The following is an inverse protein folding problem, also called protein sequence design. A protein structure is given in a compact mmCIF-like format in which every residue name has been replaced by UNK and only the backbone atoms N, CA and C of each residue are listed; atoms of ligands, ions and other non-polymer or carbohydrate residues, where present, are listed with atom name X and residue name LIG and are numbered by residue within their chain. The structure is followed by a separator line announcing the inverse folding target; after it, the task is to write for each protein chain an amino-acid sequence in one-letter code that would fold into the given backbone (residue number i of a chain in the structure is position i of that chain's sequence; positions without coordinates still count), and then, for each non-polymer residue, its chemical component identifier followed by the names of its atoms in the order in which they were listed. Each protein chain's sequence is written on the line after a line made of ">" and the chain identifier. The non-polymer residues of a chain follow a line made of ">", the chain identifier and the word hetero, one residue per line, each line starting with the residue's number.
data_IF_598000589845
#
_entry.id   IF_598000589845
#
_cell.length_a   1.000
_cell.length_b   1.000
_cell.length_c   1.000
_cell.angle_alpha   90.00
_cell.angle_beta   90.00
_cell.angle_gamma   90.00
#
_symmetry.space_group_name_H-M   'P 1'
#
loop_
_entity.id
_entity.type
_entity.pdbx_description
1 polymer ?
#
# COMPACT_ATOMS: atom_id res chain seq x y z
N UNK A 1 44.03 28.70 -11.79
CA UNK A 1 44.03 27.98 -10.42
C UNK A 1 45.19 28.17 -9.91
N UNK A 2 46.16 28.57 -10.13
CA UNK A 2 47.79 29.17 -9.34
C UNK A 2 47.47 30.23 -8.58
N UNK A 3 46.78 31.31 -9.20
CA UNK A 3 46.43 32.80 -8.75
C UNK A 3 45.88 32.54 -7.34
N UNK A 4 44.83 31.56 -7.62
CA UNK A 4 43.81 30.88 -6.56
C UNK A 4 44.51 30.78 -5.05
N UNK A 5 45.24 29.42 -5.46
CA UNK A 5 46.39 28.76 -4.72
C UNK A 5 47.08 29.85 -3.63
N UNK A 6 47.44 30.87 -4.32
CA UNK A 6 48.62 31.76 -4.02
C UNK A 6 47.38 32.98 -2.93
N UNK A 7 46.73 32.56 -3.37
CA UNK A 7 45.67 34.42 -2.15
C UNK A 7 45.05 33.18 -1.19
N UNK A 8 44.85 32.16 -0.95
CA UNK A 8 44.71 31.61 -0.33
C UNK A 8 45.90 31.03 0.54
N UNK A 9 46.88 30.81 0.23
CA UNK A 9 48.79 30.92 1.40
C UNK A 9 48.20 31.79 1.72
N UNK A 10 47.95 33.33 1.09
CA UNK A 10 48.78 34.46 1.77
C UNK A 10 47.09 34.64 2.87
N UNK A 11 46.34 34.33 2.89
CA UNK A 11 45.48 34.55 3.75
C UNK A 11 45.77 33.72 5.21
N UNK A 12 45.85 32.58 4.67
CA UNK A 12 46.18 31.43 5.85
C UNK A 12 47.23 31.73 6.89
N UNK A 13 48.05 32.65 6.11
CA UNK A 13 49.34 33.43 6.81
C UNK A 13 49.24 34.19 8.18
N UNK A 14 48.03 35.17 8.22
CA UNK A 14 47.39 36.01 8.75
C UNK A 14 46.27 35.56 10.35
N UNK A 15 46.46 36.24 11.23
CA UNK A 15 45.70 35.52 12.73
C UNK A 15 44.09 35.31 12.13
N UNK A 16 44.07 36.55 11.13
CA UNK A 16 42.50 36.75 10.90
C UNK A 16 42.08 35.49 9.82
N UNK A 17 43.60 34.90 8.91
CA UNK A 17 42.92 33.94 7.99
C UNK A 17 42.43 32.56 8.41
N UNK A 18 43.49 32.46 9.25
CA UNK A 18 42.78 31.22 10.36
C UNK A 18 41.65 31.02 11.12
N UNK A 19 41.25 32.08 11.53
CA UNK A 19 40.01 32.40 12.27
C UNK A 19 39.02 31.76 10.91
N UNK A 20 39.30 32.67 9.71
CA UNK A 20 37.96 32.63 8.36
C UNK A 20 38.33 31.24 8.14
N UNK A 21 39.43 30.46 7.89
CA UNK A 21 39.59 28.79 7.67
C UNK A 21 38.50 28.15 9.03
N UNK A 22 39.01 28.24 10.19
CA UNK A 22 38.23 27.67 11.38
C UNK A 22 36.45 27.91 10.98
N UNK A 23 36.21 29.52 10.79
CA UNK A 23 34.79 29.32 10.62
C UNK A 23 34.25 28.65 9.75
N UNK A 24 34.37 28.74 8.56
CA UNK A 24 34.47 28.27 7.21
C UNK A 24 34.36 26.85 7.45
N UNK A 25 35.33 25.45 7.80
CA UNK A 25 34.92 24.33 8.64
C UNK A 25 34.10 24.25 9.41
N UNK A 26 33.96 25.04 10.38
CA UNK A 26 32.59 24.82 11.40
C UNK A 26 30.98 25.18 10.95
N UNK A 27 31.20 26.13 10.20
CA UNK A 27 29.77 26.49 9.23
C UNK A 27 29.85 25.16 8.04
N UNK A 28 30.51 24.61 7.59
CA UNK A 28 30.63 23.27 6.61
C UNK A 28 30.37 22.35 7.23
N UNK A 29 30.77 21.56 8.52
CA UNK A 29 30.10 21.08 9.42
C UNK A 29 28.97 21.14 9.86
N UNK A 30 28.57 22.51 10.44
CA UNK A 30 27.20 22.54 10.58
C UNK A 30 26.29 22.48 9.77
N UNK A 31 26.51 22.73 8.51
CA UNK A 31 25.65 22.39 6.99
C UNK A 31 25.29 21.08 7.18
N UNK A 32 26.45 19.94 7.12
CA UNK A 32 26.58 18.28 7.08
C UNK A 32 25.76 18.27 7.97
N UNK A 33 25.95 18.21 9.10
CA UNK A 33 24.87 17.96 9.87
C UNK A 33 23.17 18.67 9.76
N UNK A 34 23.12 19.57 9.49
CA UNK A 34 21.76 20.52 9.33
C UNK A 34 21.06 19.33 8.39
N UNK A 35 21.97 19.06 7.20
CA UNK A 35 21.34 18.54 6.34
C UNK A 35 20.99 16.95 6.44
N UNK A 36 22.20 16.35 7.16
CA UNK A 36 22.03 14.81 7.68
C UNK A 36 20.56 14.91 8.29
N UNK A 37 20.34 15.88 9.57
CA UNK A 37 19.18 15.86 10.29
C UNK A 37 17.90 15.65 9.60
N UNK A 38 17.67 16.61 8.30
CA UNK A 38 16.62 16.73 7.37
C UNK A 38 16.38 15.29 6.94
N UNK A 39 17.39 14.86 5.91
CA UNK A 39 17.25 13.88 5.66
C UNK A 39 17.28 12.29 6.37
N UNK A 40 17.06 12.34 7.10
CA UNK A 40 16.82 11.36 8.04
C UNK A 40 15.67 11.57 8.72
N UNK A 41 15.22 13.07 9.34
CA UNK A 41 13.84 13.62 9.66
C UNK A 41 12.91 12.82 8.37
N UNK A 42 12.67 13.49 7.36
CA UNK A 42 12.47 12.97 6.23
C UNK A 42 11.82 11.92 5.64
N UNK A 43 12.74 11.17 5.87
CA UNK A 43 12.98 9.42 5.50
C UNK A 43 12.30 8.63 6.90
N UNK A 44 12.37 9.43 7.72
CA UNK A 44 11.41 8.76 8.91
C UNK A 44 9.65 8.83 8.95
N UNK A 45 9.45 10.51 8.21
CA UNK A 45 7.89 10.66 7.75
C UNK A 45 7.72 10.28 6.71
N UNK A 46 8.42 9.84 5.90
CA UNK A 46 7.77 9.23 4.86
C UNK A 46 8.10 7.65 5.09
N UNK A 47 8.42 6.90 5.82
CA UNK A 47 8.80 5.77 6.14
C UNK A 47 7.48 5.33 6.72
N UNK A 48 6.84 6.55 7.54
CA UNK A 48 5.33 5.98 8.55
C UNK A 48 4.15 6.66 6.76
N UNK A 49 4.12 7.36 6.10
CA UNK A 49 3.57 8.31 5.24
C UNK A 49 3.31 6.20 4.75
N UNK A 50 4.35 5.64 4.26
CA UNK A 50 4.12 4.70 3.29
C UNK A 50 4.01 3.72 3.80
N UNK A 51 3.92 3.76 5.08
CA UNK A 51 3.47 2.22 6.09
C UNK A 51 1.81 2.72 5.55
N UNK A 52 1.71 3.69 6.49
CA UNK A 52 -0.15 3.90 6.51
C UNK A 52 -0.88 4.18 5.04
N UNK A 53 -0.28 4.12 4.37
CA UNK A 53 -0.50 3.94 3.02
C UNK A 53 -0.74 2.65 2.85
N UNK A 54 0.42 1.51 2.72
CA UNK A 54 0.18 0.26 2.55
C UNK A 54 -0.71 -0.18 3.46
N UNK A 55 -1.06 0.07 4.79
CA UNK A 55 -1.94 -0.40 6.08
C UNK A 55 -3.16 -0.17 5.17
N UNK A 56 -3.88 0.95 4.93
CA UNK A 56 -5.10 1.73 3.78
C UNK A 56 -5.12 0.67 2.71
N UNK A 57 -4.58 0.54 1.95
CA UNK A 57 -4.63 0.26 0.86
C UNK A 57 -4.82 -1.72 1.16
N UNK A 58 -4.43 -1.83 1.66
CA UNK A 58 -4.54 -3.31 2.59
C UNK A 58 -6.05 -3.66 2.54
N UNK A 59 -5.99 -3.13 3.75
CA UNK A 59 -7.19 -2.68 4.26
C UNK A 59 -8.48 -2.41 3.54
N UNK A 60 -8.57 -1.88 2.49
CA UNK A 60 -9.68 -1.51 1.41
C UNK A 60 -9.68 -2.78 0.36
N UNK A 61 -8.90 -3.61 -0.17
CA UNK A 61 -8.67 -4.08 -0.79
C UNK A 61 -9.31 -5.32 0.05
N UNK A 62 -8.72 -5.96 1.01
CA UNK A 62 -9.80 -7.09 2.30
C UNK A 62 -11.22 -6.62 2.35
N UNK A 63 -11.16 -5.32 2.58
CA UNK A 63 -13.06 -4.46 2.68
C UNK A 63 -14.04 -5.07 1.52
N UNK A 64 -13.08 -4.60 0.59
CA UNK A 64 -13.81 -5.04 -1.05
C UNK A 64 -14.12 -6.82 -1.00
N UNK A 65 -13.04 -7.69 -0.61
CA UNK A 65 -13.06 -8.97 -0.12
C UNK A 65 -14.17 -9.24 0.01
N UNK A 66 -14.53 -8.86 1.50
CA UNK A 66 -15.74 -9.28 2.70
C UNK A 66 -17.01 -8.39 2.33
N UNK A 67 -16.75 -7.14 1.40
CA UNK A 67 -18.08 -6.81 0.77
C UNK A 67 -18.39 -8.14 -0.12
N UNK A 68 -17.42 -8.46 -1.23
CA UNK A 68 -17.91 -9.74 -2.11
C UNK A 68 -18.29 -10.91 -1.66
N UNK A 69 -18.08 -11.12 -0.24
CA UNK A 69 -18.64 -12.63 0.50
C UNK A 69 -19.69 -12.50 1.32
N UNK A 70 -20.06 -10.88 1.88
CA UNK A 70 -21.44 -10.94 2.20
C UNK A 70 -22.55 -10.61 1.14
N UNK A 71 -22.01 -10.18 -0.64
CA UNK A 71 -22.87 -10.08 -1.66
C UNK A 71 -23.08 -11.55 -2.01
N UNK A 72 -22.20 -12.79 -1.82
CA UNK A 72 -22.20 -14.08 -1.82
C UNK A 72 -23.54 -14.52 -0.64
N UNK A 73 -23.62 -14.10 0.42
CA UNK A 73 -24.21 -14.86 1.09
C UNK A 73 -25.66 -14.43 0.90
N UNK A 74 -25.64 -12.84 0.48
CA UNK A 74 -27.14 -12.31 -0.01
C UNK A 74 -27.57 -13.16 -0.80
N UNK A 75 -26.80 -13.09 -2.05
CA UNK A 75 -27.21 -13.73 -2.98
C UNK A 75 -27.56 -15.64 -3.10
N UNK A 76 -27.10 -15.86 -2.17
CA UNK A 76 -27.74 -17.46 -1.36
C UNK A 76 -29.00 -17.00 -0.97
N UNK A 77 -29.16 -16.10 -0.17
CA UNK A 77 -30.60 -16.13 0.42
C UNK A 77 -31.67 -15.59 -0.37
N UNK A 78 -31.05 -14.63 -1.33
CA UNK A 78 -31.97 -14.14 -2.25
C UNK A 78 -32.61 -15.50 -4.03
N UNK A 79 -31.46 -16.57 -3.76
CA UNK A 79 -31.62 -17.49 -4.20
C UNK A 79 -32.90 -18.57 -3.76
N UNK A 80 -32.47 -19.00 -2.40
CA UNK A 80 -33.84 -19.46 -1.48
C UNK A 80 -35.25 -18.71 -1.64
N UNK A 81 -35.19 -17.64 -1.58
CA UNK A 81 -36.41 -16.96 -2.09
C UNK A 81 -37.38 -17.28 -3.14
N UNK A 82 -36.29 -17.18 -3.99
CA UNK A 82 -36.87 -17.04 -5.33
C UNK A 82 -37.70 -18.51 -5.57
N UNK A 83 -36.83 -19.82 -5.05
CA UNK A 83 -37.24 -20.85 -4.85
C UNK A 83 -39.25 -21.13 -4.55
N UNK A 84 -39.48 -19.90 -3.64
CA UNK A 84 -40.70 -19.77 -3.24
C UNK A 84 -41.81 -19.17 -4.19
N UNK A 85 -41.04 -19.13 -5.40
CA UNK A 85 -42.01 -17.81 -6.20
C UNK A 85 -42.19 -18.43 -7.25
N UNK A 86 -42.74 -19.35 -8.05
CA UNK A 86 -42.67 -20.07 -9.16
C UNK A 86 -42.55 -19.22 -10.33
N UNK A 87 -43.32 -18.19 -10.60
CA UNK A 87 -43.49 -17.33 -12.01
C UNK A 87 -41.96 -16.83 -12.17
N UNK A 88 -41.69 -16.23 -11.06
CA UNK A 88 -40.55 -14.94 -10.86
C UNK A 88 -38.96 -15.87 -10.76
N UNK A 89 -39.08 -16.85 -9.83
CA UNK A 89 -37.95 -17.28 -8.92
C UNK A 89 -36.91 -17.66 -10.40
N UNK A 90 -37.58 -18.60 -11.72
CA UNK A 90 -36.25 -18.79 -12.67
C UNK A 90 -35.83 -17.77 -12.99
N UNK A 91 -36.13 -16.51 -13.84
CA UNK A 91 -35.25 -15.16 -13.90
C UNK A 91 -34.41 -14.85 -13.27
N UNK A 92 -35.09 -14.73 -12.06
CA UNK A 92 -34.70 -14.12 -10.51
C UNK A 92 -32.57 -15.05 -10.14
N UNK A 93 -32.98 -16.42 -10.32
CA UNK A 93 -32.07 -17.54 -9.78
C UNK A 93 -31.12 -17.22 -11.47
N UNK A 94 -31.40 -17.04 -12.45
CA UNK A 94 -30.28 -17.23 -13.48
C UNK A 94 -29.52 -15.73 -13.92
N UNK A 95 -30.21 -14.57 -12.92
CA UNK A 95 -29.92 -13.17 -12.87
C UNK A 95 -28.51 -13.64 -11.40
N UNK A 96 -28.63 -14.08 -10.31
CA UNK A 96 -28.56 -14.68 -9.14
C UNK A 96 -27.29 -15.25 -9.35
N UNK A 97 -27.37 -16.17 -10.44
CA UNK A 97 -26.43 -17.30 -10.54
C UNK A 97 -25.08 -16.51 -11.25
N UNK A 98 -25.39 -15.70 -12.87
CA UNK A 98 -24.47 -14.91 -13.28
C UNK A 98 -23.83 -13.76 -12.76
N UNK A 99 -24.54 -12.73 -11.41
CA UNK A 99 -23.76 -12.29 -10.44
C UNK A 99 -22.76 -13.18 -9.59
N UNK A 100 -23.18 -14.17 -9.27
CA UNK A 100 -21.86 -15.03 -8.02
C UNK A 100 -20.93 -15.36 -9.54
N UNK A 101 -21.11 -15.29 -10.46
CA UNK A 101 -19.44 -15.80 -11.65
C UNK A 101 -19.35 -14.51 -11.55
N UNK A 102 -19.48 -13.15 -12.09
CA UNK A 102 -18.89 -12.21 -12.12
C UNK A 102 -18.39 -11.85 -11.00
N UNK A 103 -18.76 -11.84 -9.70
CA UNK A 103 -18.57 -12.16 -8.20
C UNK A 103 -16.80 -12.59 -7.80
N UNK A 104 -17.64 -13.95 -8.28
CA UNK A 104 -16.13 -15.47 -7.68
C UNK A 104 -15.57 -15.01 -9.16
N UNK A 105 -15.33 -14.66 -10.29
CA UNK A 105 -14.47 -14.07 -11.56
C UNK A 105 -13.44 -12.64 -10.95
N UNK A 106 -14.27 -11.65 -10.65
CA UNK A 106 -13.37 -10.55 -10.48
C UNK A 106 -13.35 -9.93 -9.42
N UNK A 107 -13.77 -10.51 -8.52
CA UNK A 107 -13.89 -9.96 -6.97
C UNK A 107 -12.85 -9.58 -6.16
N UNK A 108 -11.84 -10.72 -6.79
CA UNK A 108 -10.40 -10.56 -6.49
C UNK A 108 -9.06 -9.28 -6.98
N UNK A 109 -9.85 -9.61 -8.25
CA UNK A 109 -8.89 -8.83 -9.27
C UNK A 109 -9.52 -6.81 -8.80
N UNK A 110 -10.70 -6.98 -8.80
CA UNK A 110 -11.52 -5.72 -8.36
C UNK A 110 -10.80 -5.46 -6.70
N UNK A 111 -10.22 -5.99 -6.03
CA UNK A 111 -9.90 -6.07 -4.71
C UNK A 111 -8.78 -5.68 -4.81
N UNK A 112 -7.55 -6.00 -5.39
CA UNK A 112 -6.27 -5.33 -5.89
C UNK A 112 -6.40 -4.32 -6.53
N UNK A 113 -7.11 -3.77 -7.29
CA UNK A 113 -7.59 -2.73 -8.02
C UNK A 113 -7.89 -1.63 -7.15
N UNK A 114 -9.05 -1.97 -6.44
CA UNK A 114 -9.48 -1.09 -5.10
C UNK A 114 -7.92 -0.91 -4.15
N UNK A 115 -6.94 -1.51 -3.61
CA UNK A 115 -5.91 -1.04 -3.32
C UNK A 115 -5.20 -0.12 -3.42
N UNK A 116 -4.67 -0.27 -4.91
CA UNK A 116 -4.13 0.34 -5.83
C UNK A 116 -4.55 1.59 -5.68
N UNK A 117 -5.91 1.96 -5.77
CA UNK A 117 -6.92 3.26 -6.18
C UNK A 117 -6.89 3.82 -4.42
N UNK A 118 -6.73 3.04 -3.17
CA UNK A 118 -6.25 3.47 -1.93
C UNK A 118 -5.45 4.25 -1.67
N UNK A 119 -4.08 3.53 -2.48
CA UNK A 119 -2.84 4.09 -2.33
C UNK A 119 -2.43 5.37 -3.04
N UNK A 120 -2.65 4.93 -4.33
CA UNK A 120 -2.57 5.82 -4.97
C UNK A 120 -3.17 7.72 -4.24
N UNK A 121 -4.29 7.32 -4.33
CA UNK A 121 -5.02 8.28 -3.09
C UNK A 121 -4.56 9.04 -2.07
N UNK A 122 -3.75 8.04 -1.88
CA UNK A 122 -2.37 8.15 -0.61
C UNK A 122 -1.25 8.76 -0.96
N UNK A 123 -1.23 8.90 -1.93
CA UNK A 123 0.30 9.88 -3.02
C UNK A 123 1.32 8.35 -2.75
N UNK A 124 1.05 7.11 -2.58
CA UNK A 124 1.66 6.01 -3.06
C UNK A 124 1.43 5.33 -4.31
N UNK A 125 2.75 4.26 -4.62
CA UNK A 125 2.57 3.64 -5.43
C UNK A 125 2.62 2.43 -4.83
N UNK A 126 0.97 1.37 -5.11
CA UNK A 126 1.10 0.75 -4.60
C UNK A 126 1.20 -1.03 -5.61
N UNK A 127 2.12 -1.89 -5.38
CA UNK A 127 1.76 -3.12 -6.55
C UNK A 127 1.13 -3.96 -5.59
N UNK A 128 0.58 -4.62 -5.44
CA UNK A 128 -0.10 -6.07 -5.22
C UNK A 128 0.94 -6.86 -5.40
N UNK A 129 1.35 -7.85 -4.24
CA UNK A 129 2.15 -8.85 -4.16
C UNK A 129 1.37 -10.42 -3.84
N UNK A 130 0.50 -10.66 -3.97
CA UNK A 130 -0.79 -10.95 -3.48
C UNK A 130 -1.50 -10.92 -4.55
N UNK A 131 -2.22 -12.23 -5.51
CA UNK A 131 -3.52 -12.84 -5.69
C UNK A 131 -4.45 -13.12 -4.83
N UNK A 132 -6.04 -12.55 -4.39
CA UNK A 132 -6.47 -12.92 -3.32
C UNK A 132 -7.40 -13.99 -4.13
N UNK A 133 -7.94 -14.90 -3.39
CA UNK A 133 -8.92 -16.08 -3.35
C UNK A 133 -10.15 -15.43 -2.62
N UNK A 134 -11.40 -15.87 -3.19
CA UNK A 134 -12.57 -15.49 -1.76
C UNK A 134 -12.80 -17.01 -1.06
N UNK A 135 -12.03 -18.06 -2.12
CA UNK A 135 -12.17 -19.23 -0.89
C UNK A 135 -13.37 -20.09 -0.72
N UNK A 136 -14.35 -19.62 -1.83
CA UNK A 136 -15.51 -20.33 -1.90
C UNK A 136 -15.55 -21.51 -3.09
N UNK A 137 -16.33 -22.24 -3.00
CA UNK A 137 -17.12 -22.99 -3.95
C UNK A 137 -18.33 -23.24 -4.26
N UNK A 138 -18.77 -23.34 -5.67
CA UNK A 138 -20.26 -23.57 -5.84
C UNK A 138 -20.82 -25.18 -5.96
N UNK A 139 -21.74 -25.06 -5.49
CA UNK A 139 -22.64 -26.41 -5.01
C UNK A 139 -23.77 -26.45 -5.60
N UNK A 140 -24.55 -27.97 -5.67
CA UNK A 140 -25.96 -28.23 -6.30
C UNK A 140 -26.88 -26.78 -6.12
N UNK A 141 -27.51 -26.72 -6.95
CA UNK A 141 -28.32 -25.51 -7.37
C UNK A 141 -28.03 -24.24 -7.54
N UNK A 142 -26.62 -23.91 -7.81
CA UNK A 142 -26.07 -22.87 -7.72
C UNK A 142 -25.67 -22.12 -6.52
N UNK A 143 -25.73 -22.88 -5.39
CA UNK A 143 -25.52 -22.15 -4.21
C UNK A 143 -23.91 -22.28 -4.03
N UNK A 144 -23.38 -21.03 -3.14
CA UNK A 144 -22.19 -20.89 -3.06
C UNK A 144 -21.88 -21.02 -1.36
N UNK A 145 -20.66 -21.70 -0.90
CA UNK A 145 -20.11 -22.59 0.06
C UNK A 145 -18.98 -21.60 0.81
N UNK A 146 -18.54 -21.53 1.85
CA UNK A 146 -16.96 -21.09 2.51
C UNK A 146 -16.40 -22.25 2.16
N UNK A 147 -15.39 -22.61 1.86
CA UNK A 147 -14.53 -23.82 1.37
C UNK A 147 -13.84 -23.62 2.70
N UNK A 148 -13.18 -22.44 2.99
CA UNK A 148 -12.14 -22.19 4.05
C UNK A 148 -12.45 -22.18 5.63
N UNK A 149 -13.96 -22.46 6.13
CA UNK A 149 -14.53 -22.36 6.93
C UNK A 149 -14.32 -21.65 8.05
N UNK A 150 -14.03 -20.34 7.67
CA UNK A 150 -13.83 -19.51 9.08
C UNK A 150 -12.25 -19.29 8.62
N UNK A 151 -11.41 -20.29 8.12
CA UNK A 151 -10.01 -19.25 8.41
C UNK A 151 -9.56 -18.69 7.00
N UNK A 152 -8.73 -17.82 6.96
CA UNK A 152 -8.35 -16.98 6.26
C UNK A 152 -7.43 -17.61 5.05
N UNK A 153 -7.12 -18.33 4.90
CA UNK A 153 -6.32 -19.30 3.77
C UNK A 153 -5.58 -18.27 2.95
N UNK A 154 -6.11 -18.38 1.73
CA UNK A 154 -5.98 -17.28 0.71
C UNK A 154 -6.78 -15.58 0.32
N UNK A 155 -7.67 -15.65 1.04
CA UNK A 155 -8.42 -14.75 1.47
C UNK A 155 -8.01 -13.25 1.87
N UNK A 156 -6.59 -12.70 1.62
CA UNK A 156 -6.37 -11.56 1.97
C UNK A 156 -5.45 -10.87 0.62
N UNK A 157 -5.56 -9.93 1.19
CA UNK A 157 -4.74 -8.37 -0.56
C UNK A 157 -3.13 -8.28 0.70
N UNK A 158 -2.56 -8.34 -0.38
CA UNK A 158 -1.20 -8.08 0.22
C UNK A 158 -0.52 -7.18 -0.80
N UNK A 159 0.34 -6.22 -0.15
CA UNK A 159 0.62 -4.86 -0.99
C UNK A 159 2.01 -4.78 -0.53
N UNK A 160 2.70 -4.20 -1.52
CA UNK A 160 3.95 -3.08 -1.22
C UNK A 160 3.85 -1.83 -1.62
N UNK A 161 3.97 -0.90 -0.79
CA UNK A 161 3.95 0.69 -0.94
C UNK A 161 5.11 0.97 -1.06
N UNK A 162 5.10 2.07 -1.94
CA UNK A 162 6.76 3.05 -2.18
C UNK A 162 6.07 4.65 -2.38
N UNK A 163 6.95 5.40 -1.73
CA UNK A 163 6.53 6.57 -2.36
C UNK A 163 7.95 7.47 -2.04
N UNK A 164 8.01 8.69 -3.04
CA UNK A 164 8.97 9.57 -3.38
C UNK A 164 9.20 10.49 -2.36
N UNK A 165 10.46 10.35 -1.66
CA UNK A 165 11.25 11.52 -0.87
C UNK A 165 10.74 12.86 -0.85
N UNK A 166 10.46 13.64 -0.21
CA UNK A 166 10.29 15.11 -0.40
C UNK A 166 11.50 15.81 0.12
N UNK A 167 12.49 16.01 -0.31
CA UNK A 167 13.82 16.51 -0.03
C UNK A 167 13.22 18.01 -0.99
N UNK A 168 14.19 18.75 -0.13
CA UNK A 168 14.04 20.34 -0.20
C UNK A 168 14.65 20.57 -1.38
N UNK A 169 14.76 21.71 -2.32
CA UNK A 169 15.74 21.36 -3.59
C UNK A 169 17.21 21.85 -2.90
N UNK A 170 17.36 22.43 -1.96
CA UNK A 170 18.79 22.74 -2.17
C UNK A 170 19.35 21.40 -1.58
N UNK A 171 18.55 19.71 -1.20
CA UNK A 171 19.69 18.92 -0.84
C UNK A 171 19.54 18.46 -2.01
N UNK A 172 18.52 18.17 -2.70
CA UNK A 172 18.57 17.51 -4.40
C UNK A 172 19.35 17.84 -4.79
N UNK A 173 20.22 19.18 -4.97
CA UNK A 173 21.04 19.87 -5.30
C UNK A 173 22.39 19.34 -4.80
N UNK A 174 22.40 19.23 -3.63
CA UNK A 174 24.11 18.66 -3.03
C UNK A 174 23.98 17.22 -3.38
N UNK A 175 22.43 16.79 -3.68
CA UNK A 175 22.90 14.87 -3.41
C UNK A 175 23.62 14.45 -4.99
N UNK A 176 23.10 15.83 -5.69
CA UNK A 176 23.59 15.91 -7.57
C UNK A 176 22.24 15.26 -8.36
N UNK A 177 22.70 14.86 -9.20
CA UNK A 177 21.91 13.80 -10.62
C UNK A 177 22.44 12.53 -10.77
N UNK A 178 23.65 12.15 -9.98
CA UNK A 178 24.36 10.89 -9.76
C UNK A 178 24.31 10.53 -8.80
N UNK A 179 22.96 10.38 -7.75
CA UNK A 179 22.93 9.55 -7.15
C UNK A 179 22.23 8.43 -7.76
N UNK A 180 22.48 7.84 -7.58
CA UNK A 180 21.67 6.42 -8.72
C UNK A 180 19.70 6.76 -8.48
N UNK A 181 19.66 6.75 -9.14
CA UNK A 181 18.01 7.24 -9.21
C UNK A 181 17.51 5.72 -9.67
N UNK A 182 16.68 5.48 -8.40
CA UNK A 182 15.72 4.42 -8.70
C UNK A 182 15.50 3.81 -7.07
N UNK A 183 16.70 3.38 -6.54
CA UNK A 183 16.13 2.21 -5.16
C UNK A 183 16.86 2.15 -3.86
N UNK A 184 18.19 3.05 -3.60
CA UNK A 184 18.26 3.18 -2.58
C UNK A 184 17.23 4.29 -1.08
N UNK A 185 16.82 4.83 -1.04
CA UNK A 185 16.01 5.94 -0.85
C UNK A 185 14.18 6.25 -0.93
N UNK A 186 13.83 5.00 -2.17
CA UNK A 186 12.61 4.90 -1.66
C UNK A 186 11.85 4.30 -0.20
N UNK A 187 10.97 4.92 0.65
CA UNK A 187 10.65 4.08 1.49
C UNK A 187 10.08 3.43 1.28
N UNK A 188 9.99 1.72 1.59
CA UNK A 188 8.52 0.87 1.10
C UNK A 188 8.34 0.29 2.45
N UNK A 189 7.00 0.40 2.19
CA UNK A 189 6.33 -0.65 3.47
C UNK A 189 5.55 -2.02 2.62
N UNK A 190 5.40 -2.95 3.31
CA UNK A 190 4.33 -4.48 3.03
C UNK A 190 3.19 -4.10 4.09
N UNK A 191 2.12 -4.09 3.40
CA UNK A 191 1.07 -4.56 4.70
C UNK A 191 0.17 -5.80 3.56
N UNK A 192 -0.15 -6.24 4.70
CA UNK A 192 -1.35 -7.18 4.70
C UNK A 192 -2.82 -7.24 5.37
N UNK A 193 -3.75 -7.55 4.06
CA UNK A 193 -5.44 -7.07 5.02
C UNK A 193 -5.60 -8.48 4.88
N UNK A 194 -6.32 -9.12 5.73
CA UNK A 194 -7.16 -10.09 5.93
C UNK A 194 -8.63 -10.25 5.99
N UNK A 195 -9.32 -11.16 5.67
CA UNK A 195 -10.89 -11.10 6.03
C UNK A 195 -11.08 -12.24 6.68
N UNK A 196 -11.74 -11.81 7.74
CA UNK A 196 -12.44 -12.66 8.76
C UNK A 196 -13.77 -13.11 8.53
N UNK A 197 -14.54 -13.99 8.98
CA UNK A 197 -15.41 -14.47 8.42
C UNK A 197 -15.81 -15.84 8.56
N UNK A 198 -17.07 -16.71 8.71
CA UNK A 198 -17.57 -17.91 8.57
C UNK A 198 -18.85 -17.86 7.99
N UNK A 199 -18.81 -19.66 7.00
CA UNK A 199 -19.59 -19.76 6.58
C UNK A 199 -20.75 -19.00 5.65
N UNK A 200 -21.78 -19.06 4.57
CA UNK A 200 -22.24 -18.30 4.39
C UNK A 200 -23.90 -18.26 4.42
N UNK A 201 -23.90 -18.46 5.72
CA UNK A 201 -25.63 -18.23 6.46
C UNK A 201 -25.92 -16.46 6.77
N UNK A 202 -24.41 -15.54 6.88
CA UNK A 202 -24.68 -14.80 8.21
C UNK A 202 -23.85 -13.89 7.09
N UNK A 203 -24.26 -12.68 6.89
CA UNK A 203 -23.34 -11.83 5.97
C UNK A 203 -22.63 -10.79 6.96
N UNK A 204 -22.01 -11.12 7.59
CA UNK A 204 -20.69 -10.42 8.67
C UNK A 204 -19.36 -10.69 8.65
N UNK A 205 -18.90 -10.76 7.22
CA UNK A 205 -17.60 -10.93 6.79
C UNK A 205 -17.00 -9.40 6.83
N UNK A 206 -16.05 -9.23 7.72
CA UNK A 206 -15.46 -8.00 8.40
C UNK A 206 -13.65 -8.30 7.72
N UNK A 207 -13.07 -7.15 7.49
CA UNK A 207 -11.86 -7.12 7.08
C UNK A 207 -10.92 -6.55 8.20
N UNK A 208 -9.73 -6.81 8.32
CA UNK A 208 -8.78 -6.26 9.30
C UNK A 208 -7.32 -6.38 8.68
N UNK A 209 -6.28 -5.47 9.44
CA UNK A 209 -5.27 -5.99 9.16
C UNK A 209 -4.61 -7.38 9.77
N UNK A 210 -3.12 -8.02 9.11
CA UNK A 210 -3.18 -9.26 9.01
C UNK A 210 -1.81 -8.95 9.64
N UNK A 211 -0.79 -10.13 10.05
CA UNK A 211 0.78 -9.91 9.84
C UNK A 211 1.09 -10.44 8.41
N UNK A 212 2.41 -9.21 8.58
CA UNK A 212 3.05 -9.91 6.93
C UNK A 212 4.39 -10.36 7.50
N UNK A 213 4.46 -12.01 6.75
CA UNK A 213 5.76 -12.65 7.13
C UNK A 213 7.08 -12.38 6.25
#
# INVERSE_FOLDING_TARGET
>A
MQRFLVRVKALTRDEKGHASTVLLISLGLVMVFAAGIYIVSEAAVAKIRVQNAADAAALAGAGLLADCMDLLVFANYVGDISLLFSLWGSPIRAVINALKNEVIRYGPAAANARAIQVGLANEAVITPVHWPDLGVERIFLGYVRDRLNGRTGNRFVQVAAAQELRLPRWVKTFLGRHTPSGLAVYPTATARGIVQGRGMLVPHYVSGLGKVD
#
